data_IF_830817461225
#
_entry.id   IF_830817461225
#
_cell.length_a   1.000
_cell.length_b   1.000
_cell.length_c   1.000
_cell.angle_alpha   90.00
_cell.angle_beta   90.00
_cell.angle_gamma   90.00
#
_symmetry.space_group_name_H-M   'P 1'
#
loop_
_entity.id
_entity.type
_entity.pdbx_description
1 polymer ?
#
# COMPACT_ATOMS: atom_id res chain seq x y z
N UNK A 1 -33.33 -34.58 -19.74
CA UNK A 1 -31.83 -34.63 -19.61
C UNK A 1 -30.81 -33.65 -21.01
N UNK A 2 -30.89 -32.52 -20.89
CA UNK A 2 -30.18 -31.91 -20.02
C UNK A 2 -28.67 -31.55 -20.20
N UNK A 3 -28.50 -30.77 -21.24
CA UNK A 3 -27.36 -30.14 -21.35
C UNK A 3 -27.42 -28.66 -22.48
N UNK A 4 -27.45 -27.73 -21.83
CA UNK A 4 -27.14 -26.90 -22.78
C UNK A 4 -25.80 -26.07 -21.92
N UNK A 5 -25.22 -26.56 -23.12
CA UNK A 5 -23.20 -25.76 -23.26
C UNK A 5 -23.63 -24.21 -23.76
N UNK A 6 -24.01 -23.43 -23.28
CA UNK A 6 -24.09 -21.97 -23.37
C UNK A 6 -22.36 -21.61 -24.03
N UNK A 7 -21.73 -21.66 -24.72
CA UNK A 7 -20.24 -21.31 -24.97
C UNK A 7 -21.12 -19.94 -24.70
N UNK A 8 -20.68 -19.36 -23.67
CA UNK A 8 -20.30 -17.67 -22.88
C UNK A 8 -18.48 -17.21 -23.31
N UNK A 9 -18.70 -16.41 -24.03
CA UNK A 9 -17.51 -15.72 -24.37
C UNK A 9 -16.05 -16.39 -23.50
N UNK A 10 -14.94 -16.87 -24.51
CA UNK A 10 -14.00 -17.33 -23.63
C UNK A 10 -13.06 -16.35 -23.62
N UNK A 11 -12.55 -15.62 -22.41
CA UNK A 11 -11.24 -14.59 -21.84
C UNK A 11 -10.44 -15.59 -22.16
N UNK A 12 -9.64 -15.81 -23.18
CA UNK A 12 -8.07 -16.45 -23.19
C UNK A 12 -6.90 -15.46 -22.73
N UNK A 13 -6.38 -15.53 -21.50
CA UNK A 13 -5.36 -14.90 -21.55
C UNK A 13 -4.20 -15.62 -21.25
N UNK A 14 -3.33 -15.01 -22.67
CA UNK A 14 -2.27 -15.35 -22.61
C UNK A 14 -1.13 -14.32 -22.10
N UNK A 15 0.26 -14.71 -22.06
CA UNK A 15 1.54 -14.08 -21.89
C UNK A 15 1.49 -12.95 -22.82
N UNK A 16 1.36 -11.68 -23.19
CA UNK A 16 2.29 -10.40 -24.03
C UNK A 16 1.17 -9.65 -24.92
N UNK A 17 -0.27 -10.49 -24.85
CA UNK A 17 -1.21 -9.63 -25.95
C UNK A 17 -2.37 -9.64 -25.32
N UNK A 18 -2.76 -8.93 -24.59
CA UNK A 18 -4.35 -8.60 -24.36
C UNK A 18 -5.32 -8.33 -25.67
N UNK A 19 -5.37 -9.56 -26.55
CA UNK A 19 -5.84 -9.27 -27.70
C UNK A 19 -7.83 -9.41 -27.03
N UNK A 20 -8.11 -8.79 -26.99
CA UNK A 20 -9.83 -8.47 -26.27
C UNK A 20 -10.53 -8.84 -27.94
N UNK A 21 -10.41 -10.22 -28.35
CA UNK A 21 -11.60 -9.92 -29.96
C UNK A 21 -12.91 -10.73 -29.27
N UNK A 22 -13.54 -9.23 -28.91
CA UNK A 22 -14.87 -9.31 -28.98
C UNK A 22 -15.67 -9.26 -30.24
N UNK A 23 -16.04 -10.37 -31.04
CA UNK A 23 -17.08 -10.54 -31.70
C UNK A 23 -18.70 -9.76 -31.04
N UNK A 24 -17.91 -8.67 -31.33
CA UNK A 24 -20.23 -7.92 -30.87
C UNK A 24 -20.96 -8.40 -31.19
N UNK A 25 -21.02 -9.52 -30.32
CA UNK A 25 -22.46 -9.47 -29.79
C UNK A 25 -22.89 -8.46 -28.81
N UNK A 26 -23.74 -7.83 -29.20
CA UNK A 26 -23.93 -6.96 -27.80
C UNK A 26 -24.18 -7.36 -26.39
N UNK A 27 -24.24 -6.95 -25.26
CA UNK A 27 -25.17 -7.23 -24.10
C UNK A 27 -26.31 -7.87 -24.46
N UNK A 28 -26.61 -8.87 -23.54
CA UNK A 28 -28.23 -8.92 -23.49
C UNK A 28 -28.49 -8.33 -22.30
N UNK A 29 -28.35 -7.78 -21.26
CA UNK A 29 -28.66 -6.98 -19.74
C UNK A 29 -27.97 -5.94 -19.54
N UNK A 30 -28.00 -5.11 -19.09
CA UNK A 30 -27.40 -3.78 -18.73
C UNK A 30 -26.30 -4.76 -17.31
N UNK A 31 -27.24 -5.75 -16.31
CA UNK A 31 -26.12 -6.71 -15.34
C UNK A 31 -25.08 -7.10 -16.29
N UNK A 32 -25.32 -7.80 -16.99
CA UNK A 32 -24.29 -8.40 -18.35
C UNK A 32 -23.23 -7.13 -18.08
N UNK A 33 -23.35 -6.31 -18.77
CA UNK A 33 -22.78 -5.29 -19.33
C UNK A 33 -21.88 -4.50 -17.88
N UNK A 34 -22.38 -4.51 -17.08
CA UNK A 34 -21.61 -3.69 -15.30
C UNK A 34 -20.92 -4.92 -14.76
N UNK A 35 -21.04 -6.40 -14.99
CA UNK A 35 -20.43 -7.07 -14.44
C UNK A 35 -19.32 -7.55 -15.36
N UNK A 36 -19.19 -7.32 -16.75
CA UNK A 36 -18.36 -7.63 -17.74
C UNK A 36 -17.42 -6.01 -17.44
N UNK A 37 -17.73 -4.79 -17.10
CA UNK A 37 -16.68 -3.97 -16.88
C UNK A 37 -16.15 -4.04 -15.45
N UNK A 38 -16.86 -4.88 -13.99
CA UNK A 38 -16.42 -5.05 -13.25
C UNK A 38 -15.12 -6.15 -13.32
N UNK A 39 -15.51 -6.76 -14.32
CA UNK A 39 -14.32 -7.77 -14.63
C UNK A 39 -13.19 -7.30 -15.13
N UNK A 40 -12.95 -6.31 -15.67
CA UNK A 40 -12.06 -5.73 -16.13
C UNK A 40 -11.38 -4.91 -15.07
N UNK A 41 -11.94 -4.24 -14.10
CA UNK A 41 -11.24 -3.48 -13.17
C UNK A 41 -10.66 -4.65 -11.92
N UNK A 42 -11.59 -5.64 -12.11
CA UNK A 42 -10.60 -6.71 -11.31
C UNK A 42 -9.17 -7.21 -11.86
N UNK A 43 -9.17 -7.21 -13.26
CA UNK A 43 -8.19 -7.49 -13.67
C UNK A 43 -6.93 -6.36 -14.20
N UNK A 44 -7.26 -5.27 -13.88
CA UNK A 44 -6.26 -4.16 -13.84
C UNK A 44 -5.67 -4.33 -12.28
N UNK A 45 -6.90 -4.57 -11.23
CA UNK A 45 -6.30 -4.44 -9.45
C UNK A 45 -5.06 -5.76 -9.67
N UNK A 46 -5.34 -6.78 -10.22
CA UNK A 46 -4.90 -7.46 -10.10
C UNK A 46 -3.37 -7.75 -10.82
N UNK A 47 -3.35 -6.93 -12.02
CA UNK A 47 -2.21 -6.45 -12.79
C UNK A 47 -1.50 -5.24 -11.95
N UNK A 48 -2.32 -4.73 -11.43
CA UNK A 48 -1.56 -3.44 -10.66
C UNK A 48 -0.90 -4.11 -8.86
N UNK A 49 -1.50 -5.15 -8.41
CA UNK A 49 -0.73 -5.95 -7.39
C UNK A 49 0.48 -6.77 -8.37
N UNK A 50 0.68 -7.19 -9.67
CA UNK A 50 1.64 -7.84 -10.42
C UNK A 50 2.89 -6.43 -10.43
N UNK A 51 2.25 -5.79 -11.23
CA UNK A 51 3.14 -4.88 -11.36
C UNK A 51 4.22 -3.78 -9.91
N UNK A 52 2.96 -3.99 -9.19
CA UNK A 52 3.76 -3.70 -7.44
C UNK A 52 4.85 -4.58 -7.39
N UNK A 53 4.90 -6.35 -6.96
CA UNK A 53 5.95 -7.01 -6.61
C UNK A 53 7.05 -7.09 -7.88
N UNK A 54 6.25 -6.57 -9.61
CA UNK A 54 8.13 -6.33 -10.13
C UNK A 54 8.84 -5.13 -9.59
N UNK A 55 8.14 -4.36 -9.58
CA UNK A 55 8.79 -2.61 -9.15
C UNK A 55 9.77 -3.10 -7.79
N UNK A 56 9.19 -3.87 -6.86
CA UNK A 56 9.67 -4.06 -5.06
C UNK A 56 11.23 -5.21 -5.58
N UNK A 57 10.61 -5.82 -6.54
CA UNK A 57 11.72 -6.73 -7.12
C UNK A 57 13.01 -6.08 -7.59
N UNK A 58 12.76 -4.67 -8.51
CA UNK A 58 13.07 -4.06 -9.48
C UNK A 58 14.37 -3.59 -8.20
N UNK A 59 13.82 -2.88 -7.36
CA UNK A 59 14.17 -2.21 -6.43
C UNK A 59 15.68 -3.05 -5.62
N UNK A 60 14.70 -4.52 -5.16
CA UNK A 60 15.80 -5.04 -4.54
C UNK A 60 16.86 -5.27 -5.03
N UNK A 61 16.68 -5.90 -6.50
CA UNK A 61 17.71 -6.22 -7.29
C UNK A 61 18.65 -4.80 -7.82
N UNK A 62 18.81 -3.30 -7.79
CA UNK A 62 19.40 -2.83 -7.91
C UNK A 62 19.94 -2.04 -6.51
N UNK A 63 19.70 -2.56 -5.70
CA UNK A 63 20.14 -2.53 -3.83
C UNK A 63 21.34 -3.59 -4.34
N UNK A 64 21.20 -5.00 -4.55
CA UNK A 64 22.17 -5.87 -4.40
C UNK A 64 22.99 -5.98 -5.81
N UNK A 65 22.88 -5.27 -6.60
CA UNK A 65 23.97 -4.58 -7.80
C UNK A 65 24.39 -3.47 -7.81
N UNK A 66 24.51 -2.60 -6.51
CA UNK A 66 25.10 -0.95 -6.69
C UNK A 66 26.34 -1.01 -6.87
N UNK A 67 27.17 -1.95 -6.67
CA UNK A 67 28.49 -2.17 -7.03
C UNK A 67 28.80 -2.23 -9.04
N UNK A 68 27.03 -2.59 -9.33
CA UNK A 68 27.10 -2.71 -11.09
C UNK A 68 26.71 -1.83 -11.35
N UNK A 69 25.79 -1.00 -10.63
CA UNK A 69 25.50 0.50 -11.34
C UNK A 69 26.46 1.74 -11.31
N UNK A 70 26.36 1.97 -9.54
CA UNK A 70 27.83 2.69 -9.63
C UNK A 70 28.94 2.18 -9.32
N UNK A 71 29.94 2.19 -10.09
CA UNK A 71 31.13 1.80 -9.79
C UNK A 71 32.18 2.31 -9.12
N UNK A 72 31.86 3.45 -8.54
CA UNK A 72 32.34 4.29 -7.69
C UNK A 72 32.45 4.03 -6.22
N UNK A 73 31.19 2.79 -6.14
CA UNK A 73 31.22 2.37 -4.83
C UNK A 73 31.74 1.11 -4.18
N UNK A 74 32.36 0.49 -5.20
CA UNK A 74 33.59 -0.64 -5.02
C UNK A 74 34.32 -0.15 -3.83
N UNK A 75 34.60 -0.65 -2.60
CA UNK A 75 35.52 -0.53 -1.41
C UNK A 75 35.41 0.38 -0.87
N UNK A 76 34.07 1.35 -1.03
CA UNK A 76 33.82 2.31 -0.20
C UNK A 76 33.03 2.47 1.11
N UNK A 77 33.39 3.27 2.63
CA UNK A 77 32.94 2.54 3.53
C UNK A 77 31.25 2.70 3.73
N UNK A 78 30.59 2.87 4.78
CA UNK A 78 29.64 2.79 5.11
C UNK A 78 28.76 3.78 4.21
N UNK A 79 29.42 5.34 4.35
CA UNK A 79 28.63 6.57 4.22
C UNK A 79 28.75 6.31 2.47
N UNK A 80 29.54 6.22 1.96
CA UNK A 80 29.67 5.66 0.67
C UNK A 80 28.84 4.66 -0.14
N UNK A 81 29.10 3.62 0.56
CA UNK A 81 27.63 2.91 0.08
C UNK A 81 26.26 3.18 0.42
N UNK A 82 26.03 4.24 0.89
CA UNK A 82 24.57 4.42 1.18
C UNK A 82 24.09 5.98 -0.03
N UNK A 83 25.10 6.52 -0.22
CA UNK A 83 25.02 7.43 -1.03
C UNK A 83 25.03 6.73 -2.71
N UNK A 84 26.11 5.46 -3.07
CA UNK A 84 25.71 4.73 -3.98
C UNK A 84 24.41 3.72 -4.11
N UNK A 85 23.99 3.42 -2.66
CA UNK A 85 22.63 2.86 -3.12
C UNK A 85 21.31 4.10 -3.28
N UNK A 86 21.58 5.27 -2.89
CA UNK A 86 21.01 6.18 -3.48
C UNK A 86 20.54 6.54 -5.29
N UNK A 87 21.72 6.73 -5.55
CA UNK A 87 22.27 6.99 -7.07
C UNK A 87 22.03 5.82 -7.90
N UNK A 88 22.11 4.38 -7.18
CA UNK A 88 21.63 3.43 -7.79
C UNK A 88 19.97 3.54 -8.32
N UNK A 89 19.25 3.61 -7.00
CA UNK A 89 17.80 3.99 -6.84
C UNK A 89 17.29 5.32 -7.86
N UNK A 90 17.85 5.93 -7.68
CA UNK A 90 17.75 7.18 -8.88
C UNK A 90 17.93 6.86 -10.32
N UNK A 91 19.12 6.30 -10.91
CA UNK A 91 19.18 5.47 -12.19
C UNK A 91 18.10 4.90 -12.33
N UNK A 92 18.01 3.65 -11.64
CA UNK A 92 16.13 3.02 -11.70
C UNK A 92 14.98 3.93 -11.97
N UNK A 93 14.97 4.67 -11.06
CA UNK A 93 13.68 5.59 -11.18
C UNK A 93 13.45 6.39 -12.43
N UNK A 94 14.81 7.51 -12.86
CA UNK A 94 14.97 7.71 -14.26
C UNK A 94 14.62 6.70 -15.43
N UNK A 95 15.72 5.52 -14.92
CA UNK A 95 14.87 4.66 -16.59
C UNK A 95 12.91 3.98 -16.32
N UNK A 96 12.87 3.98 -15.31
CA UNK A 96 11.46 3.65 -15.04
C UNK A 96 10.11 4.91 -15.66
N UNK A 97 10.68 6.05 -15.19
CA UNK A 97 10.18 7.43 -15.88
C UNK A 97 10.00 7.58 -17.76
N UNK A 98 11.27 7.28 -18.18
CA UNK A 98 11.19 7.14 -19.44
C UNK A 98 10.17 5.64 -19.98
N UNK A 99 10.29 4.77 -19.51
CA UNK A 99 8.93 4.29 -19.78
C UNK A 99 7.83 4.22 -19.87
N UNK A 100 7.61 4.47 -18.65
CA UNK A 100 6.06 4.63 -18.05
C UNK A 100 5.87 6.23 -18.68
N UNK A 101 6.63 6.91 -18.93
CA UNK A 101 6.17 8.17 -19.32
C UNK A 101 5.30 9.56 -17.98
N UNK A 102 6.32 9.11 -17.03
CA UNK A 102 6.02 10.04 -15.48
C UNK A 102 7.33 11.07 -15.43
N UNK A 103 7.30 11.87 -14.32
CA UNK A 103 9.15 11.86 -14.08
C UNK A 103 9.58 11.26 -12.91
N UNK A 104 10.57 11.05 -13.02
CA UNK A 104 11.96 10.04 -11.91
C UNK A 104 10.94 10.29 -10.54
N UNK A 105 10.41 11.38 -10.23
CA UNK A 105 9.75 11.42 -8.27
C UNK A 105 8.56 10.31 -8.72
N UNK A 106 7.85 10.38 -9.73
CA UNK A 106 6.76 9.39 -9.95
C UNK A 106 7.03 8.39 -9.84
N UNK A 107 8.09 7.97 -10.94
CA UNK A 107 8.72 6.52 -10.65
C UNK A 107 9.54 6.32 -10.00
N UNK A 108 10.11 7.29 -9.10
CA UNK A 108 10.86 6.45 -7.63
C UNK A 108 9.91 6.67 -6.66
N UNK A 109 8.50 7.20 -6.19
CA UNK A 109 7.20 6.89 -5.57
C UNK A 109 6.54 5.55 -5.40
N UNK A 110 6.31 5.18 -7.49
CA UNK A 110 6.05 4.31 -7.46
C UNK A 110 6.88 3.01 -6.62
N UNK A 111 8.34 2.99 -6.79
CA UNK A 111 9.11 1.96 -6.58
C UNK A 111 8.89 1.87 -5.00
N UNK A 112 8.83 2.90 -3.99
CA UNK A 112 8.66 2.72 -2.70
C UNK A 112 7.33 2.37 -2.07
N UNK A 113 5.97 2.73 -2.96
CA UNK A 113 5.15 2.36 -2.37
C UNK A 113 4.45 0.82 -2.87
N UNK A 114 5.40 0.48 -3.98
CA UNK A 114 5.32 -0.95 -4.28
C UNK A 114 5.93 -1.67 -3.16
N UNK A 115 6.96 -1.49 -2.88
CA UNK A 115 8.30 -2.08 -1.61
C UNK A 115 7.28 -2.05 0.16
N UNK A 116 6.14 -0.97 -0.19
CA UNK A 116 5.77 -0.82 1.11
C UNK A 116 4.58 -1.67 1.09
N UNK A 117 4.02 -1.70 -0.25
CA UNK A 117 2.51 -3.19 -0.47
C UNK A 117 3.10 -4.20 -0.18
N UNK A 118 4.70 -4.94 -1.03
CA UNK A 118 5.21 -5.96 -0.64
C UNK A 118 5.34 -6.27 0.76
N UNK A 119 5.94 -5.62 1.70
CA UNK A 119 7.05 -5.68 2.84
C UNK A 119 5.59 -4.92 3.70
N UNK A 120 4.86 -4.83 3.80
CA UNK A 120 4.21 -3.77 5.20
C UNK A 120 3.10 -4.20 5.03
N UNK A 121 2.10 -3.84 3.87
CA UNK A 121 0.83 -4.70 3.69
C UNK A 121 0.37 -5.43 2.93
N UNK A 122 0.88 -7.00 3.15
CA UNK A 122 0.78 -8.28 2.59
C UNK A 122 -1.13 -8.29 2.34
N UNK A 123 -1.78 -7.99 3.04
CA UNK A 123 -3.13 -8.10 3.21
C UNK A 123 -3.71 -7.57 2.16
N UNK A 124 -3.14 -6.19 2.11
CA UNK A 124 -3.69 -5.08 0.92
C UNK A 124 -3.49 -5.86 -0.59
N UNK A 125 -2.18 -6.33 -0.61
CA UNK A 125 -1.72 -7.01 -1.61
C UNK A 125 -2.50 -7.98 -1.99
N UNK A 126 -2.78 -8.92 -1.09
CA UNK A 126 -3.77 -9.87 -1.22
C UNK A 126 -4.83 -9.40 -1.92
N UNK A 127 -5.88 -8.88 -1.08
CA UNK A 127 -6.66 -8.31 -1.83
C UNK A 127 -7.19 -7.67 -3.49
N UNK A 128 -5.99 -6.74 -3.40
CA UNK A 128 -5.44 -5.76 -4.51
C UNK A 128 -5.09 -7.21 -6.34
N UNK A 129 -4.47 -8.38 -5.87
CA UNK A 129 -4.71 -9.26 -6.51
C UNK A 129 -5.62 -10.24 -6.49
N UNK A 130 -6.17 -10.47 -5.74
CA UNK A 130 -8.06 -10.64 -6.10
C UNK A 130 -8.46 -10.00 -6.58
N UNK A 131 -8.45 -8.89 -6.72
CA UNK A 131 -9.36 -8.11 -7.42
C UNK A 131 -10.31 -7.18 -6.95
N UNK A 132 -10.62 -7.70 -5.65
CA UNK A 132 -11.39 -7.08 -4.28
C UNK A 132 -11.66 -5.95 -3.99
N UNK A 133 -10.15 -4.97 -3.84
CA UNK A 133 -9.61 -3.78 -4.50
C UNK A 133 -9.69 -3.20 -5.19
N UNK A 134 -9.69 -2.18 -5.66
CA UNK A 134 -8.85 -1.05 -6.81
C UNK A 134 -7.48 -0.46 -6.25
N UNK A 135 -6.52 -0.03 -6.98
CA UNK A 135 -5.24 0.72 -6.45
C UNK A 135 -5.64 1.73 -5.97
N UNK A 136 -6.67 2.57 -6.25
CA UNK A 136 -6.85 3.41 -5.36
C UNK A 136 -7.06 3.38 -3.91
N UNK A 137 -7.90 2.36 -3.32
CA UNK A 137 -8.34 1.84 -2.08
C UNK A 137 -6.59 1.15 -1.59
N UNK A 138 -5.97 1.00 -2.33
CA UNK A 138 -4.44 0.57 -1.57
C UNK A 138 -3.76 1.63 -1.15
N UNK A 139 -3.33 2.48 -2.25
CA UNK A 139 -2.93 3.82 -2.29
C UNK A 139 -3.31 4.54 -0.74
N UNK A 140 -5.14 4.35 -0.80
CA UNK A 140 -5.65 5.56 0.87
C UNK A 140 -5.05 4.33 1.68
N UNK A 141 -5.55 3.12 1.70
CA UNK A 141 -4.45 2.46 3.31
C UNK A 141 -3.16 2.54 3.38
N UNK A 142 -2.50 2.39 2.17
CA UNK A 142 -0.61 2.97 2.89
C UNK A 142 -0.37 4.13 3.23
N UNK A 143 -1.17 5.44 2.48
CA UNK A 143 -1.04 6.72 3.10
C UNK A 143 -1.54 6.94 4.30
N UNK A 144 -2.55 6.09 4.69
CA UNK A 144 -2.49 6.31 6.35
C UNK A 144 -2.60 5.99 7.22
N UNK A 145 -1.65 4.68 6.62
CA UNK A 145 -0.81 3.72 7.82
C UNK A 145 1.08 4.07 8.08
N UNK A 146 1.40 5.07 6.66
CA UNK A 146 2.30 5.42 6.77
C UNK A 146 3.00 6.15 8.04
N UNK A 147 3.73 5.79 8.89
CA UNK A 147 4.51 5.87 9.89
C UNK A 147 4.08 4.86 11.35
N UNK A 148 2.97 4.07 11.02
CA UNK A 148 2.89 3.45 11.98
C UNK A 148 3.99 2.16 12.72
N UNK A 149 4.35 1.90 13.66
CA UNK A 149 5.08 0.93 13.81
C UNK A 149 3.97 -0.62 13.40
N UNK A 150 4.61 -1.75 13.12
CA UNK A 150 4.50 -3.12 12.53
C UNK A 150 2.79 -3.19 12.87
N UNK A 151 3.12 -3.40 14.51
CA UNK A 151 1.46 -3.86 14.80
C UNK A 151 0.90 -2.93 14.86
N UNK A 152 0.69 -1.30 14.70
CA UNK A 152 -0.13 -0.23 14.42
C UNK A 152 -1.24 -0.73 12.88
N UNK A 153 0.20 -0.81 11.98
CA UNK A 153 0.02 -0.49 10.92
C UNK A 153 -0.96 -1.99 10.49
N UNK A 154 -0.48 -3.02 10.69
CA UNK A 154 -1.60 -4.56 10.78
C UNK A 154 -2.66 -4.09 11.10
N UNK A 155 -2.94 -3.56 11.85
CA UNK A 155 -4.01 -3.53 12.73
C UNK A 155 -5.35 -2.28 11.98
N UNK A 156 -4.67 -1.59 11.80
CA UNK A 156 -4.98 -0.37 11.04
C UNK A 156 -5.56 -0.87 9.32
N UNK A 157 -4.71 -1.64 8.96
CA UNK A 157 -4.67 -2.42 7.47
C UNK A 157 -5.70 -3.56 7.63
N UNK A 158 -5.86 -4.43 8.37
CA UNK A 158 -7.18 -4.98 8.59
C UNK A 158 -8.77 -4.47 8.54
N UNK A 159 -8.44 -3.36 9.68
CA UNK A 159 -9.54 -2.26 9.87
C UNK A 159 -9.83 -1.71 8.66
N UNK A 160 -9.17 -1.33 7.63
CA UNK A 160 -9.49 -0.70 6.61
C UNK A 160 -10.02 -1.59 5.82
N UNK A 161 -9.35 -2.73 4.89
CA UNK A 161 -9.65 -3.76 4.42
C UNK A 161 -11.21 -4.24 4.37
N UNK A 162 -11.82 -4.11 5.54
CA UNK A 162 -13.29 -4.54 5.94
C UNK A 162 -14.26 -3.66 5.51
N UNK A 163 -13.58 -2.38 5.01
CA UNK A 163 -14.67 -1.33 4.52
C UNK A 163 -14.04 -1.28 2.89
N UNK A 164 -12.70 -1.56 2.40
CA UNK A 164 -12.59 -1.45 1.36
C UNK A 164 -13.33 -2.02 0.36
N UNK A 165 -13.71 -3.05 0.76
CA UNK A 165 -14.92 -3.81 0.16
C UNK A 165 -15.85 -3.96 -0.54
N UNK A 166 -16.57 -2.69 -0.02
CA UNK A 166 -17.75 -1.98 0.28
C UNK A 166 -18.10 -0.74 -0.27
N UNK A 167 -16.48 0.24 0.01
CA UNK A 167 -17.33 1.87 0.29
C UNK A 167 -16.32 2.07 -1.17
N UNK A 168 -16.30 3.25 -1.35
CA UNK A 168 -15.44 3.65 -2.53
C UNK A 168 -14.30 4.33 -1.91
N UNK A 169 -13.58 5.04 -2.99
CA UNK A 169 -12.14 5.60 -2.35
C UNK A 169 -12.39 6.79 -1.52
N UNK A 170 -13.26 7.63 -1.60
CA UNK A 170 -13.31 9.05 -0.62
C UNK A 170 -14.21 7.84 0.74
N UNK A 171 -14.83 7.46 0.57
CA UNK A 171 -15.77 7.02 1.73
C UNK A 171 -14.32 6.08 2.65
N UNK A 172 -13.67 5.18 1.77
CA UNK A 172 -12.15 4.14 2.81
C UNK A 172 -11.70 5.52 3.69
N UNK A 173 -11.07 7.21 2.66
CA UNK A 173 -10.75 8.19 3.17
C UNK A 173 -11.04 8.50 4.34
N UNK A 174 -12.17 8.92 4.05
CA UNK A 174 -12.60 9.41 5.61
C UNK A 174 -12.72 8.38 6.92
N UNK A 175 -13.22 7.27 6.48
CA UNK A 175 -13.11 6.31 7.54
C UNK A 175 -11.53 6.09 8.03
N UNK A 176 -10.65 5.76 7.36
CA UNK A 176 -9.59 5.83 7.34
C UNK A 176 -8.65 7.34 8.76
N UNK A 177 -9.31 8.22 7.57
CA UNK A 177 -8.96 9.57 9.26
C UNK A 177 -9.43 9.44 10.29
N UNK A 178 -10.85 8.88 10.38
CA UNK A 178 -11.74 9.25 11.86
C UNK A 178 -11.08 7.88 12.47
N UNK A 179 -10.48 6.65 11.87
CA UNK A 179 -9.38 6.03 12.96
C UNK A 179 -7.87 6.28 13.01
N UNK A 180 -7.71 7.23 12.34
CA UNK A 180 -6.04 7.35 12.67
C UNK A 180 -6.27 8.27 14.17
N UNK A 181 -7.10 9.46 13.75
CA UNK A 181 -7.45 10.34 15.03
C UNK A 181 -7.85 9.49 15.97
N UNK A 182 -9.15 8.27 15.84
CA UNK A 182 -9.26 8.20 17.32
C UNK A 182 -8.03 7.70 18.20
N UNK A 183 -6.91 6.92 17.09
CA UNK A 183 -5.93 6.13 17.86
C UNK A 183 -4.84 6.82 18.07
N UNK A 184 -4.86 8.16 17.74
CA UNK A 184 -3.86 9.40 17.67
C UNK A 184 -4.46 9.63 19.21
N UNK A 185 -5.71 9.88 19.32
CA UNK A 185 -6.60 10.43 20.99
C UNK A 185 -5.79 9.54 21.96
N UNK A 186 -6.05 8.49 21.99
CA UNK A 186 -5.78 7.55 22.91
C UNK A 186 -4.68 7.50 23.66
N UNK A 187 -3.58 7.13 23.06
CA UNK A 187 -2.25 7.86 23.40
C UNK A 187 -1.95 9.18 24.30
N UNK A 188 -2.80 10.15 23.83
CA UNK A 188 -2.57 11.24 24.57
C UNK A 188 -3.40 11.32 25.93
N UNK A 189 -4.66 10.74 26.04
CA UNK A 189 -5.42 10.76 26.96
C UNK A 189 -4.70 10.10 28.25
N UNK A 190 -4.00 8.71 27.79
CA UNK A 190 -3.41 7.78 28.99
C UNK A 190 -2.33 9.09 29.05
N UNK A 191 -1.29 9.34 28.43
CA UNK A 191 -0.23 10.61 29.04
C UNK A 191 -1.07 11.48 30.13
N UNK A 192 -1.97 12.17 29.38
CA UNK A 192 -2.85 13.50 30.27
C UNK A 192 -2.98 12.88 31.81
N UNK A 193 -3.63 11.59 31.91
CA UNK A 193 -4.51 10.85 33.33
C UNK A 193 -2.84 10.49 33.88
N UNK A 194 -2.16 9.81 33.64
CA UNK A 194 -0.67 9.79 33.93
C UNK A 194 -0.25 10.84 34.85
N UNK A 195 -0.17 11.79 33.86
CA UNK A 195 0.69 13.27 34.55
C UNK A 195 -0.70 14.20 35.61
N UNK A 196 -1.91 13.84 35.60
CA UNK A 196 -2.53 14.14 36.89
C UNK A 196 -2.39 13.28 37.70
N UNK A 197 -2.48 12.07 38.02
CA UNK A 197 -2.11 11.21 38.69
C UNK A 197 -0.57 11.50 39.33
N UNK A 198 0.38 11.83 38.67
CA UNK A 198 1.64 12.21 39.65
C UNK A 198 1.54 13.71 40.35
N UNK A 199 0.41 14.46 39.68
CA UNK A 199 0.74 15.42 40.17
C UNK A 199 -0.67 15.41 41.48
N UNK A 200 -1.47 14.49 41.54
CA UNK A 200 -1.96 14.33 42.96
C UNK A 200 -0.99 13.52 43.68
N UNK A 201 -0.49 12.55 43.51
CA UNK A 201 0.44 12.09 44.44
C UNK A 201 1.70 13.24 44.86
N UNK A 202 2.21 14.13 44.17
CA UNK A 202 3.04 15.05 44.74
C UNK A 202 2.65 16.09 45.52
N UNK A 203 1.46 16.47 45.22
CA UNK A 203 0.02 17.76 46.37
C UNK A 203 0.16 16.66 47.57
N UNK A 204 -0.07 15.35 47.33
CA UNK A 204 -0.43 14.51 48.79
C UNK A 204 0.67 14.28 49.77
N UNK A 205 2.17 13.98 48.45
CA UNK A 205 3.47 13.98 49.74
C UNK A 205 3.93 15.38 50.49
N UNK A 206 3.30 16.71 49.61
CA UNK A 206 3.87 18.03 49.92
C UNK A 206 3.10 18.36 51.37
N UNK A 207 2.07 18.06 51.60
CA UNK A 207 0.70 18.39 52.87
C UNK A 207 0.93 17.04 53.92
N UNK A 208 2.17 15.80 53.21
CA UNK A 208 2.64 15.21 54.40
C UNK A 208 3.45 15.36 55.62
N UNK A 209 4.29 16.54 55.60
CA UNK A 209 5.47 16.41 56.28
C UNK A 209 5.45 16.88 57.74
N UNK A 210 5.29 15.92 58.49
CA UNK A 210 5.14 16.49 60.09
C UNK A 210 6.38 17.64 60.41
N UNK A 211 6.06 18.54 60.74
CA UNK A 211 7.25 19.72 61.76
C UNK A 211 7.15 18.81 62.95
N UNK A 212 9.00 18.49 62.75
CA UNK A 212 9.56 18.28 63.67
C UNK A 212 10.05 19.61 64.53
N UNK A 213 9.77 19.85 65.08
CA UNK A 213 9.68 20.48 66.97
C UNK A 213 10.60 21.57 66.82
#
# INVERSE_FOLDING_TARGET
MGGSTTTGGSVVVTNGAVTVEAEREGFRSLAEAIDAVAAVDALLASLAASRAVLMSDLGAWAGAHVEEIVPEAVGGDEAVAREAEGIAAGIVADRLADVLRVSPEAAAGLVEESRALVHQHPRTLAALRGGTISYGHAQTILGYTCGLHRGGRAALETRLLRHARKATVAELSQIARIERERRLRAPGRRRAERAERQRRQMSSQAGGSPACT
#
